data_IF_360072780871
#
_entry.id   IF_360072780871
#
_cell.length_a   1.000
_cell.length_b   1.000
_cell.length_c   1.000
_cell.angle_alpha   90.00
_cell.angle_beta   90.00
_cell.angle_gamma   90.00
#
_symmetry.space_group_name_H-M   'P 1'
#
loop_
_entity.id
_entity.type
_entity.pdbx_description
1 polymer ?
#
# COMPACT_ATOMS: atom_id res chain seq x y z
N UNK A 1 22.31 -16.74 -68.22
CA UNK A 1 23.20 -18.05 -67.46
C UNK A 1 23.52 -17.20 -66.14
N UNK A 2 23.50 -17.81 -65.04
CA UNK A 2 23.61 -17.80 -63.76
C UNK A 2 24.92 -18.66 -63.76
N UNK A 3 25.64 -17.20 -63.15
CA UNK A 3 26.78 -17.68 -62.94
C UNK A 3 27.03 -18.57 -61.52
N UNK A 4 27.27 -19.45 -61.36
CA UNK A 4 26.95 -19.80 -59.70
C UNK A 4 28.61 -19.50 -59.37
N UNK A 5 28.89 -18.77 -58.44
CA UNK A 5 30.34 -18.53 -57.98
C UNK A 5 30.71 -19.85 -57.23
N UNK A 6 31.37 -20.53 -57.75
CA UNK A 6 31.29 -22.28 -56.84
C UNK A 6 32.68 -21.65 -55.57
N UNK A 7 33.37 -20.92 -55.71
CA UNK A 7 34.48 -20.14 -54.72
C UNK A 7 33.55 -19.70 -53.75
N UNK A 8 32.62 -19.05 -53.74
CA UNK A 8 31.62 -18.87 -52.81
C UNK A 8 30.17 -18.98 -52.16
N UNK A 9 30.07 -20.03 -53.09
CA UNK A 9 28.74 -20.99 -52.56
C UNK A 9 29.19 -22.01 -51.32
N UNK A 10 28.52 -22.18 -50.39
CA UNK A 10 27.97 -23.30 -49.67
C UNK A 10 27.86 -24.45 -50.00
N UNK A 11 28.37 -25.57 -50.20
CA UNK A 11 28.08 -27.01 -50.30
C UNK A 11 26.37 -27.71 -49.48
N UNK A 12 25.66 -28.16 -50.60
CA UNK A 12 24.37 -28.53 -50.12
C UNK A 12 24.32 -29.60 -49.22
N UNK A 13 25.75 -29.95 -48.92
CA UNK A 13 25.96 -30.93 -47.97
C UNK A 13 26.66 -30.73 -46.58
N UNK A 14 27.21 -29.29 -46.77
CA UNK A 14 27.31 -28.82 -45.27
C UNK A 14 26.90 -29.23 -43.81
N UNK A 15 27.84 -29.21 -42.87
CA UNK A 15 27.24 -29.30 -41.69
C UNK A 15 26.20 -27.57 -41.25
N UNK A 16 25.57 -27.84 -40.25
CA UNK A 16 24.46 -26.77 -39.66
C UNK A 16 26.11 -25.70 -39.15
N UNK A 17 27.13 -26.03 -38.50
CA UNK A 17 28.05 -25.33 -38.55
C UNK A 17 28.79 -24.61 -39.39
N UNK A 18 28.88 -25.38 -40.53
CA UNK A 18 29.68 -24.89 -41.87
C UNK A 18 28.51 -23.81 -41.89
N UNK A 19 27.40 -23.50 -41.87
CA UNK A 19 26.27 -22.67 -42.65
C UNK A 19 26.44 -21.81 -42.11
N UNK A 20 26.35 -21.82 -40.37
CA UNK A 20 26.53 -20.54 -39.62
C UNK A 20 27.56 -19.93 -40.06
N UNK A 21 28.87 -20.40 -40.21
CA UNK A 21 30.31 -19.75 -40.13
C UNK A 21 30.22 -18.90 -41.87
N UNK A 22 29.25 -19.19 -42.48
CA UNK A 22 29.16 -18.64 -43.61
C UNK A 22 28.17 -17.52 -43.73
N UNK A 23 27.43 -17.70 -42.99
CA UNK A 23 26.49 -16.43 -42.52
C UNK A 23 26.67 -15.48 -42.33
N UNK A 24 27.84 -15.73 -41.14
CA UNK A 24 28.21 -14.68 -40.25
C UNK A 24 29.06 -14.23 -40.70
N UNK A 25 30.35 -15.13 -41.94
CA UNK A 25 31.09 -14.21 -43.14
C UNK A 25 30.49 -12.92 -43.69
N UNK A 26 29.04 -13.19 -43.97
CA UNK A 26 28.03 -12.43 -44.81
C UNK A 26 27.38 -11.70 -44.25
N UNK A 27 26.95 -11.43 -43.35
CA UNK A 27 26.51 -10.90 -42.53
C UNK A 27 27.23 -10.21 -41.36
N UNK A 28 27.55 -8.70 -41.59
CA UNK A 28 28.16 -8.01 -40.73
C UNK A 28 26.78 -7.00 -39.64
N UNK A 29 26.52 -6.82 -38.33
CA UNK A 29 26.27 -6.06 -37.57
C UNK A 29 26.95 -5.03 -36.65
N UNK A 30 26.83 -3.61 -37.33
CA UNK A 30 27.62 -2.72 -36.50
C UNK A 30 26.62 -1.73 -35.25
N UNK A 31 27.20 -1.72 -34.73
CA UNK A 31 26.31 -0.51 -33.46
C UNK A 31 26.90 0.61 -33.85
N UNK A 32 26.70 1.51 -34.40
CA UNK A 32 26.94 3.43 -34.25
C UNK A 32 26.94 3.81 -32.93
N UNK A 33 27.73 3.97 -32.60
CA UNK A 33 27.87 4.22 -30.77
C UNK A 33 27.53 5.90 -30.42
N UNK A 34 27.76 6.63 -31.96
CA UNK A 34 26.92 7.96 -31.80
C UNK A 34 26.09 8.24 -32.01
N UNK A 35 25.18 7.14 -32.36
CA UNK A 35 23.41 7.53 -32.86
C UNK A 35 22.86 6.46 -32.16
N UNK A 36 23.89 5.61 -31.32
CA UNK A 36 22.85 3.98 -31.09
C UNK A 36 21.92 3.42 -32.61
N UNK A 37 22.06 3.71 -33.64
CA UNK A 37 21.37 2.93 -34.46
C UNK A 37 22.59 1.40 -34.77
N UNK A 38 21.70 0.88 -35.38
CA UNK A 38 22.49 -1.28 -35.53
C UNK A 38 22.43 -0.74 -36.80
N UNK A 39 23.60 -0.96 -37.55
CA UNK A 39 23.46 -0.95 -39.28
C UNK A 39 24.16 -2.43 -39.63
N UNK A 40 22.70 -2.94 -40.48
CA UNK A 40 23.46 -4.18 -40.89
C UNK A 40 23.30 -4.09 -42.23
N UNK A 41 25.04 -5.32 -42.43
CA UNK A 41 25.26 -5.16 -43.76
C UNK A 41 25.36 -6.62 -44.52
N UNK A 42 24.64 -6.75 -45.47
CA UNK A 42 24.50 -7.92 -46.37
C UNK A 42 25.16 -8.05 -47.33
N UNK A 43 26.30 -9.15 -47.75
CA UNK A 43 26.35 -9.61 -48.82
C UNK A 43 25.50 -10.96 -49.37
N UNK A 44 25.17 -10.48 -50.74
CA UNK A 44 24.66 -11.59 -51.55
C UNK A 44 25.11 -11.83 -52.77
N UNK A 45 24.58 -12.77 -53.79
CA UNK A 45 25.25 -12.60 -55.14
C UNK A 45 24.59 -12.01 -55.95
N UNK A 46 23.68 -11.49 -55.91
CA UNK A 46 22.77 -10.64 -56.57
C UNK A 46 22.78 -9.04 -55.33
N UNK A 47 22.09 -8.11 -56.48
CA UNK A 47 21.31 -6.96 -55.34
C UNK A 47 20.25 -7.63 -55.12
N UNK A 48 19.49 -7.71 -55.37
CA UNK A 48 17.93 -8.85 -55.29
C UNK A 48 17.86 -9.56 -53.93
N UNK A 49 18.99 -10.60 -54.04
CA UNK A 49 19.73 -11.74 -53.02
C UNK A 49 19.63 -10.68 -51.83
N UNK A 50 20.63 -9.97 -52.07
CA UNK A 50 21.36 -9.13 -50.96
C UNK A 50 20.28 -8.30 -49.76
N UNK A 51 19.61 -7.71 -51.07
CA UNK A 51 18.07 -6.85 -50.29
C UNK A 51 16.90 -7.83 -49.38
N UNK A 52 16.61 -9.01 -50.27
CA UNK A 52 16.16 -10.03 -49.74
C UNK A 52 16.52 -10.52 -48.25
N UNK A 53 17.63 -11.06 -48.30
CA UNK A 53 18.23 -11.61 -46.83
C UNK A 53 17.83 -10.13 -45.53
N UNK A 54 18.27 -8.94 -46.10
CA UNK A 54 18.29 -7.84 -45.45
C UNK A 54 16.90 -7.52 -44.55
N UNK A 55 16.11 -7.91 -45.48
CA UNK A 55 14.65 -7.30 -45.26
C UNK A 55 13.98 -8.49 -44.74
N UNK A 56 13.98 -9.90 -44.71
CA UNK A 56 14.12 -11.20 -44.26
C UNK A 56 14.69 -10.79 -42.56
N UNK A 57 15.94 -10.23 -42.74
CA UNK A 57 16.59 -9.87 -41.09
C UNK A 57 15.92 -9.00 -40.48
N UNK A 58 15.44 -8.25 -41.20
CA UNK A 58 14.48 -6.84 -40.49
C UNK A 58 13.41 -7.66 -39.70
N UNK A 59 12.85 -8.37 -40.64
CA UNK A 59 11.45 -8.51 -40.39
C UNK A 59 11.26 -10.08 -39.04
N UNK A 60 12.31 -10.67 -39.14
CA UNK A 60 12.32 -11.78 -37.94
C UNK A 60 12.89 -10.89 -37.18
N UNK A 61 14.05 -10.23 -37.40
CA UNK A 61 13.98 -9.35 -35.81
C UNK A 61 12.94 -8.13 -35.25
N UNK A 62 12.27 -7.68 -35.95
CA UNK A 62 11.07 -6.94 -35.42
C UNK A 62 10.20 -7.98 -34.81
N UNK A 63 9.75 -9.53 -35.24
CA UNK A 63 8.74 -10.30 -34.93
C UNK A 63 9.88 -11.02 -33.27
N UNK A 64 10.97 -11.18 -33.50
CA UNK A 64 11.62 -11.39 -32.39
C UNK A 64 11.49 -10.21 -30.75
N UNK A 65 11.66 -8.89 -31.36
CA UNK A 65 11.76 -7.95 -30.01
C UNK A 65 10.65 -8.14 -29.72
N UNK A 66 8.74 -7.90 -30.41
CA UNK A 66 7.76 -8.02 -30.40
C UNK A 66 7.50 -9.24 -29.28
N UNK A 67 7.94 -10.28 -29.74
CA UNK A 67 7.64 -11.65 -29.05
C UNK A 67 8.28 -11.25 -27.71
N UNK A 68 9.57 -10.83 -27.83
CA UNK A 68 10.01 -10.21 -26.22
C UNK A 68 9.82 -9.80 -25.47
N UNK A 69 8.95 -8.18 -25.63
CA UNK A 69 8.78 -7.03 -25.48
C UNK A 69 7.35 -8.03 -24.84
N UNK A 70 6.35 -8.54 -25.98
CA UNK A 70 4.87 -9.01 -25.21
C UNK A 70 5.33 -10.34 -23.95
N UNK A 71 6.39 -11.02 -23.73
CA UNK A 71 6.40 -11.97 -22.58
C UNK A 71 7.08 -11.15 -22.14
N UNK A 72 8.27 -10.78 -21.86
CA UNK A 72 8.26 -9.57 -20.27
C UNK A 72 7.17 -9.09 -19.46
N UNK A 73 6.49 -8.38 -20.88
CA UNK A 73 5.46 -7.53 -20.14
C UNK A 73 4.55 -8.38 -19.58
N UNK A 74 4.24 -9.50 -20.16
CA UNK A 74 3.61 -10.74 -19.25
C UNK A 74 4.18 -11.30 -18.24
N UNK A 75 4.83 -11.16 -17.86
CA UNK A 75 5.57 -11.89 -16.87
C UNK A 75 5.47 -10.99 -15.88
N UNK A 76 5.57 -9.21 -16.33
CA UNK A 76 5.65 -8.35 -15.07
C UNK A 76 4.31 -8.44 -14.72
N UNK A 77 3.37 -8.81 -15.49
CA UNK A 77 1.93 -8.50 -14.96
C UNK A 77 1.75 -9.68 -14.11
N UNK A 78 1.90 -11.12 -14.82
CA UNK A 78 1.88 -11.81 -13.34
C UNK A 78 2.54 -11.78 -12.24
N UNK A 79 4.02 -11.26 -12.55
CA UNK A 79 4.46 -10.88 -10.97
C UNK A 79 3.46 -10.00 -10.04
N UNK A 80 3.08 -8.67 -10.90
CA UNK A 80 2.22 -7.71 -10.28
C UNK A 80 1.25 -8.72 -9.91
N UNK A 81 0.30 -9.17 -10.56
CA UNK A 81 -0.86 -10.13 -9.75
C UNK A 81 -0.58 -11.14 -8.35
N UNK A 82 0.28 -11.60 -8.51
CA UNK A 82 0.71 -12.23 -7.75
C UNK A 82 1.11 -11.26 -6.33
N UNK A 83 2.02 -10.28 -6.29
CA UNK A 83 1.96 -9.51 -5.11
C UNK A 83 0.83 -8.65 -4.31
N UNK A 84 -0.10 -8.17 -5.64
CA UNK A 84 -1.42 -7.45 -5.33
C UNK A 84 -2.06 -8.58 -4.14
N UNK A 85 -2.46 -10.24 -4.86
CA UNK A 85 -3.16 -10.92 -3.84
C UNK A 85 -2.45 -11.21 -2.57
N UNK A 86 -1.40 -11.26 -2.62
CA UNK A 86 -0.33 -11.27 -1.42
C UNK A 86 -0.65 -10.34 -0.67
N UNK A 87 -0.68 -9.22 -0.85
CA UNK A 87 -1.18 -7.22 -0.58
C UNK A 87 -2.24 -7.53 0.25
N UNK A 88 -3.64 -7.82 -0.69
CA UNK A 88 -4.62 -8.05 0.10
C UNK A 88 -5.23 -9.03 0.65
N UNK A 89 -4.54 -9.98 0.87
CA UNK A 89 -4.32 -11.22 1.93
C UNK A 89 -4.06 -10.45 3.20
N UNK A 90 -3.40 -9.83 3.06
CA UNK A 90 -2.40 -8.96 4.03
C UNK A 90 -3.48 -7.83 4.70
N UNK A 91 -3.77 -7.07 3.71
CA UNK A 91 -5.12 -6.22 4.09
C UNK A 91 -6.14 -6.34 4.98
N UNK A 92 -7.13 -7.26 4.32
CA UNK A 92 -7.76 -8.61 5.10
C UNK A 92 -7.33 -9.01 6.11
N UNK A 93 -6.31 -9.72 6.60
CA UNK A 93 -6.29 -10.12 8.05
C UNK A 93 -5.62 -9.11 8.81
N UNK A 94 -5.26 -7.65 8.48
CA UNK A 94 -4.75 -6.72 9.48
C UNK A 94 -6.19 -6.08 9.56
N UNK A 95 -7.34 -6.01 8.53
CA UNK A 95 -8.65 -5.52 9.04
C UNK A 95 -9.42 -6.78 10.26
N UNK A 96 -9.06 -7.83 9.93
CA UNK A 96 -10.22 -8.44 10.37
C UNK A 96 -9.13 -8.49 12.27
N UNK A 97 -8.29 -8.61 12.28
CA UNK A 97 -7.33 -8.47 13.38
C UNK A 97 -8.16 -6.93 14.56
N UNK A 98 -8.43 -6.22 14.04
CA UNK A 98 -8.43 -5.25 14.33
C UNK A 98 -10.35 -4.97 14.36
N UNK A 99 -10.74 -5.39 14.15
CA UNK A 99 -12.27 -6.38 14.35
C UNK A 99 -12.36 -6.94 15.24
N UNK A 100 -11.80 -7.79 15.27
CA UNK A 100 -11.56 -9.16 16.43
C UNK A 100 -11.56 -8.15 17.94
N UNK A 101 -9.74 -7.51 17.87
CA UNK A 101 -9.79 -6.93 18.98
C UNK A 101 -10.81 -5.61 19.13
N UNK A 102 -11.83 -4.93 18.04
CA UNK A 102 -12.84 -4.04 18.86
C UNK A 102 -14.30 -5.06 19.43
N UNK A 103 -14.46 -6.41 18.91
CA UNK A 103 -15.39 -7.21 19.32
C UNK A 103 -14.99 -7.61 20.67
N UNK A 104 -13.87 -8.31 21.01
CA UNK A 104 -13.14 -8.74 21.96
C UNK A 104 -13.27 -7.97 23.37
N UNK A 105 -12.82 -7.16 22.85
CA UNK A 105 -13.11 -5.82 24.22
C UNK A 105 -14.97 -5.08 24.38
N UNK A 106 -15.32 -4.93 23.19
CA UNK A 106 -15.96 -3.92 23.12
C UNK A 106 -16.26 -2.89 23.32
N UNK A 107 -15.21 -2.26 22.64
CA UNK A 107 -14.77 -0.81 22.19
C UNK A 107 -14.00 -0.45 21.06
N UNK A 108 -15.07 0.58 20.43
CA UNK A 108 -14.98 1.08 19.08
C UNK A 108 -13.44 1.86 19.40
N UNK A 109 -13.41 2.48 19.78
CA UNK A 109 -11.90 3.61 20.07
C UNK A 109 -11.47 3.70 21.11
N UNK A 110 -10.60 2.69 22.38
CA UNK A 110 -10.23 3.32 23.50
C UNK A 110 -9.91 4.61 23.73
N UNK A 111 -9.57 5.23 22.50
CA UNK A 111 -8.68 6.86 23.23
C UNK A 111 -9.51 7.66 23.27
N UNK A 112 -10.59 7.47 22.45
CA UNK A 112 -12.13 8.64 22.52
C UNK A 112 -12.58 8.37 23.34
N UNK A 113 -12.88 6.84 23.93
CA UNK A 113 -13.41 6.40 25.03
C UNK A 113 -12.42 7.05 26.70
N UNK A 114 -11.88 7.32 26.48
CA UNK A 114 -10.84 7.64 27.70
C UNK A 114 -10.91 9.40 27.91
N UNK A 115 -10.82 9.78 26.42
CA UNK A 115 -11.12 11.47 26.40
C UNK A 115 -12.36 11.41 26.74
N UNK A 116 -13.66 10.88 26.70
CA UNK A 116 -14.76 11.27 27.07
C UNK A 116 -15.00 10.80 28.39
N UNK A 117 -14.20 9.80 29.31
CA UNK A 117 -14.43 9.85 30.42
C UNK A 117 -13.63 11.12 31.38
N UNK A 118 -12.68 11.15 30.51
CA UNK A 118 -11.45 12.59 31.45
C UNK A 118 -12.34 13.66 31.58
N UNK A 119 -13.08 13.58 29.99
CA UNK A 119 -13.91 15.13 30.03
C UNK A 119 -15.01 15.19 30.95
N UNK A 120 -16.00 14.08 30.94
CA UNK A 120 -16.76 14.42 31.86
C UNK A 120 -16.39 14.50 33.39
N UNK A 121 -15.49 13.98 33.77
CA UNK A 121 -15.09 14.02 34.82
C UNK A 121 -14.71 15.86 35.04
N UNK A 122 -14.16 15.94 34.24
CA UNK A 122 -13.82 17.59 34.28
C UNK A 122 -14.50 18.42 34.14
N UNK A 123 -15.71 18.21 33.24
CA UNK A 123 -16.99 19.00 33.37
C UNK A 123 -17.79 18.67 34.90
N UNK A 124 -18.19 17.46 35.48
CA UNK A 124 -18.51 17.56 37.05
C UNK A 124 -17.74 18.61 37.65
N UNK A 125 -16.41 18.31 37.69
CA UNK A 125 -15.60 19.37 38.79
C UNK A 125 -15.33 21.01 38.15
N UNK A 126 -15.88 21.46 37.51
CA UNK A 126 -15.83 22.25 36.83
C UNK A 126 -17.23 22.84 37.75
N UNK A 127 -18.95 21.92 37.36
CA UNK A 127 -19.69 22.12 37.61
C UNK A 127 -19.55 22.56 38.95
N UNK A 128 -19.11 21.37 39.85
CA UNK A 128 -19.05 21.92 41.46
C UNK A 128 -18.31 22.90 41.70
N UNK A 129 -17.33 23.18 41.45
CA UNK A 129 -16.84 24.36 41.37
C UNK A 129 -17.79 25.86 41.29
N UNK A 130 -18.26 25.84 40.56
CA UNK A 130 -19.46 27.16 39.99
C UNK A 130 -20.39 26.64 40.86
N UNK A 131 -20.99 25.66 41.53
CA UNK A 131 -21.84 25.41 42.21
C UNK A 131 -21.44 26.20 43.59
N UNK A 132 -20.35 25.72 44.21
CA UNK A 132 -19.97 26.03 45.06
C UNK A 132 -19.19 27.61 45.34
N UNK A 133 -19.01 28.07 43.99
CA UNK A 133 -18.69 29.35 44.12
C UNK A 133 -20.05 30.75 44.52
N UNK A 134 -21.14 29.98 43.60
CA UNK A 134 -22.35 30.60 44.14
C UNK A 134 -23.01 29.98 45.83
N UNK A 135 -22.63 29.07 45.90
CA UNK A 135 -23.24 28.79 47.13
C UNK A 135 -22.66 29.88 48.03
N UNK A 136 -21.17 30.26 48.10
CA UNK A 136 -20.32 31.20 49.21
C UNK A 136 -20.84 32.36 48.80
N UNK A 137 -21.21 32.72 47.25
CA UNK A 137 -21.99 33.96 47.66
C UNK A 137 -23.10 34.17 48.14
N UNK A 138 -23.98 33.14 47.81
CA UNK A 138 -25.38 32.89 48.44
C UNK A 138 -25.07 33.05 50.45
N UNK A 139 -24.02 32.55 50.72
CA UNK A 139 -23.98 32.70 52.36
C UNK A 139 -23.82 33.53 53.13
N UNK A 140 -23.32 34.71 52.08
CA UNK A 140 -23.00 36.01 52.34
C UNK A 140 -23.89 36.89 52.86
N UNK A 141 -25.14 36.74 52.24
CA UNK A 141 -26.09 37.38 52.72
C UNK A 141 -27.75 36.44 53.03
N UNK A 142 -27.72 35.18 52.94
CA UNK A 142 -28.18 34.18 52.99
C UNK A 142 -28.44 33.18 54.18
N UNK A 143 -29.34 33.12 55.15
CA UNK A 143 -28.95 32.61 56.13
C UNK A 143 -29.08 30.88 55.64
N UNK A 144 -28.25 30.08 56.09
CA UNK A 144 -27.94 28.66 56.26
C UNK A 144 -29.39 27.92 55.83
N UNK A 145 -30.31 27.93 56.67
CA UNK A 145 -31.52 27.24 56.68
C UNK A 145 -32.39 27.65 55.45
N UNK A 146 -32.08 28.70 54.54
CA UNK A 146 -32.56 29.33 53.16
C UNK A 146 -33.23 27.83 52.36
N UNK A 147 -34.40 27.91 51.62
CA UNK A 147 -34.41 26.57 51.15
C UNK A 147 -33.55 26.85 49.68
N UNK A 148 -33.09 27.41 49.27
CA UNK A 148 -32.26 27.62 48.10
C UNK A 148 -30.79 27.10 48.07
N UNK A 149 -30.64 27.50 50.05
CA UNK A 149 -29.40 27.06 50.22
C UNK A 149 -29.04 25.65 50.19
N UNK A 150 -30.68 25.32 50.96
CA UNK A 150 -30.32 23.50 51.73
C UNK A 150 -30.53 23.14 49.73
N UNK A 151 -31.27 23.17 49.25
CA UNK A 151 -31.06 22.91 47.33
C UNK A 151 -29.98 22.70 46.93
N UNK A 152 -29.33 24.12 46.89
CA UNK A 152 -27.87 24.27 46.22
C UNK A 152 -27.26 23.23 46.59
N UNK A 153 -26.34 23.20 48.69
CA UNK A 153 -26.47 21.85 48.96
C UNK A 153 -26.52 20.55 48.73
N UNK A 154 -27.78 20.56 48.44
CA UNK A 154 -28.14 18.96 48.12
C UNK A 154 -27.64 18.71 46.66
N UNK A 155 -27.56 19.76 45.56
CA UNK A 155 -27.50 19.56 44.26
C UNK A 155 -25.83 19.34 44.38
N UNK A 156 -25.02 19.86 45.01
CA UNK A 156 -23.62 20.05 45.17
C UNK A 156 -23.02 18.10 45.83
N UNK A 157 -23.64 17.69 47.07
CA UNK A 157 -23.70 16.62 47.47
C UNK A 157 -23.61 15.50 46.08
N UNK A 158 -25.40 15.44 45.34
CA UNK A 158 -24.96 14.44 44.58
C UNK A 158 -24.11 15.03 43.26
N UNK A 159 -23.58 15.76 43.00
CA UNK A 159 -22.82 16.10 42.14
C UNK A 159 -21.71 14.99 42.33
N UNK A 160 -20.78 15.39 43.90
CA UNK A 160 -19.69 14.65 44.39
C UNK A 160 -20.07 13.60 44.03
N UNK A 161 -21.10 12.77 44.56
CA UNK A 161 -21.77 11.56 44.57
C UNK A 161 -21.03 10.84 43.42
N UNK A 162 -21.32 11.74 42.13
CA UNK A 162 -21.48 11.30 40.95
C UNK A 162 -20.11 11.18 40.19
N UNK A 163 -19.22 12.29 40.69
CA UNK A 163 -17.70 12.36 40.40
C UNK A 163 -17.22 11.30 41.09
N UNK A 164 -17.21 10.85 42.47
CA UNK A 164 -16.89 9.98 43.45
C UNK A 164 -16.85 8.66 42.40
N UNK A 165 -18.03 8.39 42.24
CA UNK A 165 -18.52 6.99 41.17
C UNK A 165 -17.81 7.11 40.07
N UNK A 166 -17.90 7.89 39.23
CA UNK A 166 -17.15 8.33 37.64
C UNK A 166 -15.54 7.90 37.46
N UNK A 167 -15.05 8.82 38.41
CA UNK A 167 -13.45 8.37 39.28
C UNK A 167 -13.47 6.49 39.67
N UNK A 168 -14.23 6.54 40.71
CA UNK A 168 -14.10 5.20 40.97
C UNK A 168 -13.99 4.05 39.83
N UNK A 169 -14.81 4.57 38.55
CA UNK A 169 -14.97 3.35 37.67
C UNK A 169 -13.45 3.35 37.08
N UNK A 170 -13.07 4.75 37.12
CA UNK A 170 -11.94 4.95 36.33
C UNK A 170 -10.60 4.09 37.20
N UNK A 171 -10.76 4.21 38.37
CA UNK A 171 -9.98 3.44 39.22
C UNK A 171 -9.85 2.43 39.98
N UNK A 172 -10.88 1.56 40.06
CA UNK A 172 -11.51 0.68 40.27
C UNK A 172 -11.19 -1.12 39.37
N UNK A 173 -10.79 -0.46 38.60
CA UNK A 173 -10.01 -1.69 37.84
C UNK A 173 -7.99 -0.92 37.65
N UNK A 174 -7.59 -2.15 37.08
CA UNK A 174 -6.07 -1.67 37.29
C UNK A 174 -6.41 -1.42 35.88
N UNK A 175 -7.52 -0.41 35.24
CA UNK A 175 -7.71 0.04 34.27
C UNK A 175 -7.20 1.23 33.84
N UNK A 176 -6.81 1.94 34.43
CA UNK A 176 -5.82 2.82 33.42
C UNK A 176 -4.24 2.20 32.58
N UNK A 177 -3.80 0.80 33.50
CA UNK A 177 -2.62 0.27 32.77
C UNK A 177 -3.25 -0.41 31.77
N UNK A 178 -4.52 -1.01 32.21
CA UNK A 178 -5.23 -2.06 31.01
C UNK A 178 -5.78 -0.90 30.14
N UNK A 179 -6.23 0.09 30.24
CA UNK A 179 -6.89 0.70 28.88
C UNK A 179 -5.52 1.84 28.43
N UNK A 180 -4.50 2.14 29.12
CA UNK A 180 -3.11 2.38 28.20
C UNK A 180 -2.79 1.14 27.59
N UNK A 181 -3.00 0.01 27.81
CA UNK A 181 -2.32 -1.33 26.93
C UNK A 181 -3.36 -1.49 25.54
N UNK A 182 -4.61 -1.22 26.51
CA UNK A 182 -5.94 -1.71 25.30
C UNK A 182 -5.50 -0.66 24.22
N UNK A 183 -5.32 0.48 24.63
CA UNK A 183 -4.87 1.46 23.80
C UNK A 183 -3.80 1.67 22.75
N UNK A 184 -3.24 1.33 23.30
CA UNK A 184 -1.62 0.80 22.48
C UNK A 184 -1.87 -0.43 21.56
N UNK A 185 -2.22 -1.03 22.14
CA UNK A 185 -2.72 -2.20 20.87
C UNK A 185 -3.36 -1.75 20.03
N UNK A 186 -4.56 -0.92 20.71
CA UNK A 186 -5.48 -0.61 19.05
C UNK A 186 -4.55 0.49 18.50
N UNK A 187 -4.10 1.16 19.08
CA UNK A 187 -3.45 1.95 17.63
C UNK A 187 -2.11 0.65 16.93
N UNK A 188 -1.80 0.24 17.26
CA UNK A 188 -0.57 -0.80 16.64
C UNK A 188 -1.28 -1.21 15.58
N UNK A 189 -2.55 -1.80 15.99
CA UNK A 189 -3.46 -2.50 14.60
C UNK A 189 -4.40 -1.67 14.11
N UNK A 190 -4.43 -0.71 14.16
CA UNK A 190 -4.75 0.58 13.53
C UNK A 190 -3.36 1.08 12.41
N UNK A 191 -2.34 1.17 12.61
CA UNK A 191 -1.07 1.35 12.30
C UNK A 191 -0.74 0.60 11.05
N UNK A 192 -1.06 -1.05 11.94
CA UNK A 192 -1.05 -2.23 10.72
C UNK A 192 -1.96 -2.13 9.40
N UNK A 193 -3.02 -1.91 10.17
CA UNK A 193 -4.29 -1.74 8.79
C UNK A 193 -4.03 -0.83 7.77
N UNK A 194 -3.43 0.46 8.24
CA UNK A 194 -3.16 1.65 7.19
C UNK A 194 -1.40 1.39 6.58
N UNK A 195 -0.89 0.43 6.65
CA UNK A 195 0.16 0.32 6.32
C UNK A 195 -0.10 -0.89 5.40
N UNK A 196 -1.31 -1.99 5.73
CA UNK A 196 -1.00 -3.01 4.86
C UNK A 196 -2.51 -2.44 3.44
N UNK A 197 -3.03 -1.57 4.15
CA UNK A 197 -4.05 -0.42 3.01
C UNK A 197 -3.35 0.18 1.93
N UNK A 198 -2.29 0.61 2.17
CA UNK A 198 -1.52 1.88 1.41
C UNK A 198 -0.34 0.92 0.33
N UNK A 199 0.01 -0.14 1.37
CA UNK A 199 0.58 -1.18 0.55
C UNK A 199 -0.42 -1.67 -0.67
N UNK A 200 -1.40 -2.68 -0.47
CA UNK A 200 -2.48 -2.85 -1.11
C UNK A 200 -3.04 -1.91 -2.37
N UNK A 201 -3.04 -0.49 -1.73
CA UNK A 201 -3.27 0.45 -2.92
C UNK A 201 -2.24 0.56 -4.12
N UNK A 202 -0.95 0.44 -3.42
CA UNK A 202 0.58 0.23 -4.52
C UNK A 202 0.55 -0.66 -5.35
N UNK A 203 0.28 -1.93 -4.89
CA UNK A 203 0.04 -3.01 -5.71
C UNK A 203 -0.78 -3.12 -6.84
N UNK A 204 -2.08 -2.75 -5.98
CA UNK A 204 -2.83 -1.95 -7.15
C UNK A 204 -2.98 -1.43 -8.70
N UNK A 205 -1.81 -0.28 -8.57
CA UNK A 205 -1.73 0.67 -8.96
C UNK A 205 -0.24 0.12 -10.02
N UNK A 206 0.54 -0.44 -9.37
CA UNK A 206 1.31 -1.18 -9.75
C UNK A 206 0.73 -2.72 -10.87
N UNK A 207 -0.06 -3.16 -10.90
CA UNK A 207 -0.98 -4.38 -11.35
C UNK A 207 -1.39 -3.65 -12.65
N UNK A 208 -2.51 -2.48 -12.59
CA UNK A 208 -2.85 -1.87 -13.23
C UNK A 208 -2.27 -1.02 -14.44
N UNK A 209 -0.95 -0.52 -14.06
CA UNK A 209 0.37 -0.12 -15.03
C UNK A 209 0.89 -1.48 -15.99
N UNK A 210 0.88 -2.34 -15.38
CA UNK A 210 1.93 -3.95 -15.88
C UNK A 210 0.84 -4.45 -16.87
N UNK A 211 -0.75 -4.14 -16.28
CA UNK A 211 -1.86 -4.60 -17.27
C UNK A 211 -1.35 -3.79 -18.75
N UNK A 212 -1.93 -2.55 -18.60
CA UNK A 212 -1.52 -1.34 -19.63
C UNK A 212 -0.36 -1.54 -20.63
N UNK A 213 0.80 -2.25 -19.62
CA UNK A 213 1.81 -2.54 -20.34
C UNK A 213 1.60 -4.05 -21.53
N UNK A 214 1.09 -4.74 -20.97
CA UNK A 214 0.72 -5.69 -21.57
C UNK A 214 -0.22 -6.40 -22.66
N UNK A 215 -0.90 -5.14 -22.89
CA UNK A 215 -2.00 -4.76 -24.08
C UNK A 215 -1.49 -4.72 -25.33
#
# INVERSE_FOLDING_TARGET
EQYIDLFFSLSSSSSIESYLKYYQSRVKVHVDDKTGLLNVEVEGFTPESAHLIAKTIMQESEKFINEISHKAAREQMSFAEEELIKYKERYQKAQNDLIAFQNKYGVFDPLKQAEAKAGLVTQLESDIAQREAKLLTMQSYMNDSAPEIVTLKAEITALKKQLVKERSKISADNSSQKLNDLAAKFQDLTIEAGFAQSAYEAALKAYESARIEAL
#
